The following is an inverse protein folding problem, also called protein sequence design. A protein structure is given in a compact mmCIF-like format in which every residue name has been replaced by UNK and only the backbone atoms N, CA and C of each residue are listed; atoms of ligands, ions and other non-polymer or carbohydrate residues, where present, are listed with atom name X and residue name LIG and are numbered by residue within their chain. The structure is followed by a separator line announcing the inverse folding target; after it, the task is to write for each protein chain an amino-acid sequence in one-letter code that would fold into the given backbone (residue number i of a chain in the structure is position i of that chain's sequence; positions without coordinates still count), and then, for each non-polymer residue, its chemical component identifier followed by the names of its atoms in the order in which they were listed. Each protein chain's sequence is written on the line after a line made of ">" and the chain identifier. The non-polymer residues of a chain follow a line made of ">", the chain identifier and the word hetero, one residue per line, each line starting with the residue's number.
data_IF_148420147493
#
_entry.id   IF_148420147493
#
_cell.length_a   1.000
_cell.length_b   1.000
_cell.length_c   1.000
_cell.angle_alpha   90.00
_cell.angle_beta   90.00
_cell.angle_gamma   90.00
#
_symmetry.space_group_name_H-M   'P 1'
#
loop_
_entity.id
_entity.type
_entity.pdbx_description
1 polymer ?
#
# COMPACT_ATOMS: atom_id res chain seq x y z
N UNK A 1 -35.63 -39.27 -47.05
CA UNK A 1 -35.80 -38.14 -45.96
C UNK A 1 -35.01 -37.56 -45.12
N UNK A 2 -34.09 -36.84 -46.06
CA UNK A 2 -32.23 -36.22 -45.48
C UNK A 2 -32.15 -35.31 -44.43
N UNK A 3 -31.01 -35.62 -43.51
CA UNK A 3 -30.65 -34.70 -42.74
C UNK A 3 -29.78 -33.42 -43.04
N UNK A 4 -30.30 -31.93 -42.64
CA UNK A 4 -29.04 -30.95 -43.64
C UNK A 4 -27.46 -30.94 -42.51
N UNK A 5 -26.70 -30.69 -43.14
CA UNK A 5 -25.46 -30.66 -42.69
C UNK A 5 -25.02 -29.05 -42.23
N UNK A 6 -24.82 -29.30 -41.26
CA UNK A 6 -24.17 -27.39 -40.74
C UNK A 6 -22.56 -27.81 -40.68
N UNK A 7 -23.00 -26.19 -41.74
CA UNK A 7 -21.17 -25.97 -41.66
C UNK A 7 -21.17 -25.07 -40.72
N UNK A 8 -19.49 -24.82 -39.90
CA UNK A 8 -18.94 -24.23 -39.06
C UNK A 8 -18.30 -23.09 -39.74
N UNK A 9 -18.65 -22.05 -39.46
CA UNK A 9 -17.96 -20.55 -40.08
C UNK A 9 -15.83 -20.73 -39.54
N UNK A 10 -15.25 -20.16 -40.94
CA UNK A 10 -13.80 -19.94 -40.68
C UNK A 10 -13.56 -18.92 -39.88
N UNK A 11 -12.42 -18.78 -38.70
CA UNK A 11 -11.79 -17.84 -38.34
C UNK A 11 -10.76 -17.22 -39.34
N UNK A 12 -11.13 -15.68 -39.50
CA UNK A 12 -9.99 -14.75 -40.44
C UNK A 12 -8.84 -14.31 -39.29
N UNK A 13 -8.01 -15.19 -39.43
CA UNK A 13 -6.61 -14.33 -39.37
C UNK A 13 -5.86 -13.74 -40.08
N UNK A 14 -6.04 -12.23 -39.96
CA UNK A 14 -5.53 -11.29 -40.11
C UNK A 14 -5.60 -9.77 -39.98
N UNK A 15 -4.58 -9.38 -38.72
CA UNK A 15 -4.30 -7.85 -38.32
C UNK A 15 -2.90 -8.02 -37.50
N UNK A 16 -2.07 -8.38 -37.66
CA UNK A 16 -0.99 -8.54 -36.94
C UNK A 16 0.48 -8.49 -37.50
N UNK A 17 0.02 -7.14 -38.36
CA UNK A 17 1.69 -7.02 -38.71
C UNK A 17 2.06 -5.24 -39.25
N UNK A 18 1.12 -4.78 -38.68
CA UNK A 18 1.51 -3.26 -39.17
C UNK A 18 1.86 -2.21 -37.53
N UNK A 19 1.67 -2.76 -36.45
CA UNK A 19 2.13 -2.20 -35.25
C UNK A 19 3.65 -1.93 -34.75
N UNK A 20 4.58 -2.85 -35.33
CA UNK A 20 5.88 -2.71 -34.71
C UNK A 20 6.75 -1.55 -35.41
N UNK A 21 6.02 -1.14 -37.06
CA UNK A 21 7.09 0.10 -37.33
C UNK A 21 6.64 1.69 -36.46
N UNK A 22 6.05 1.86 -36.03
CA UNK A 22 5.37 2.70 -35.53
C UNK A 22 6.10 3.22 -33.80
N UNK A 23 6.09 2.00 -33.25
CA UNK A 23 7.50 2.19 -31.44
C UNK A 23 8.15 2.33 -32.13
N UNK A 24 8.93 1.99 -33.28
CA UNK A 24 10.42 2.43 -33.15
C UNK A 24 10.55 3.88 -33.65
N UNK A 25 9.48 4.72 -34.15
CA UNK A 25 10.18 6.15 -34.73
C UNK A 25 9.81 7.01 -33.22
N UNK A 26 9.27 6.70 -32.38
CA UNK A 26 8.96 7.87 -31.17
C UNK A 26 10.13 7.31 -29.82
N UNK A 27 10.92 6.16 -29.95
CA UNK A 27 12.31 6.28 -28.82
C UNK A 27 13.33 7.45 -29.77
N UNK A 28 13.14 8.02 -30.80
CA UNK A 28 14.24 8.55 -31.59
C UNK A 28 14.04 9.91 -31.45
N UNK A 29 12.85 10.27 -30.17
CA UNK A 29 13.00 12.25 -30.25
C UNK A 29 13.03 12.81 -29.20
N UNK A 30 13.95 11.96 -27.70
CA UNK A 30 13.44 12.61 -26.29
C UNK A 30 15.19 12.74 -26.26
N UNK A 31 15.83 12.92 -27.11
CA UNK A 31 17.13 12.94 -26.91
C UNK A 31 17.97 14.51 -27.05
N UNK A 32 16.94 15.85 -26.19
CA UNK A 32 17.38 17.07 -26.43
C UNK A 32 16.87 17.83 -25.03
N UNK A 33 17.49 18.14 -24.84
CA UNK A 33 17.87 19.62 -23.91
C UNK A 33 18.05 19.98 -22.58
N UNK A 34 18.85 20.94 -21.87
CA UNK A 34 18.48 22.00 -20.95
C UNK A 34 18.16 21.40 -19.26
N UNK A 35 19.52 21.47 -18.46
CA UNK A 35 20.71 22.35 -18.50
C UNK A 35 19.81 23.88 -17.42
N UNK A 36 20.45 23.75 -16.11
CA UNK A 36 20.13 24.94 -15.13
C UNK A 36 21.55 24.18 -13.86
N UNK A 37 22.42 24.77 -13.58
CA UNK A 37 22.97 25.56 -13.40
C UNK A 37 22.74 26.28 -12.27
N UNK A 38 23.35 26.77 -11.48
CA UNK A 38 23.67 27.62 -10.25
C UNK A 38 22.99 27.72 -8.74
N UNK A 39 23.02 27.06 -7.44
CA UNK A 39 23.72 27.33 -6.60
C UNK A 39 23.28 28.96 -5.88
N UNK A 40 23.04 28.83 -4.66
CA UNK A 40 23.41 29.70 -3.53
C UNK A 40 23.30 29.19 -2.46
N UNK A 41 24.31 29.32 -1.21
CA UNK A 41 24.51 29.75 -0.26
C UNK A 41 24.18 30.51 0.21
N UNK A 42 23.43 31.02 1.69
CA UNK A 42 23.46 32.13 2.47
C UNK A 42 22.86 31.14 4.09
N UNK A 43 24.49 31.36 4.89
CA UNK A 43 24.51 31.80 6.24
C UNK A 43 24.01 32.52 6.43
N UNK A 44 23.30 32.94 7.35
CA UNK A 44 22.77 34.14 8.29
C UNK A 44 22.20 33.65 9.58
N UNK A 45 23.53 33.28 10.33
CA UNK A 45 23.43 33.46 11.91
C UNK A 45 23.21 34.83 12.51
N UNK A 46 21.76 35.11 13.42
CA UNK A 46 21.27 35.70 14.01
C UNK A 46 20.81 34.77 15.69
N UNK A 47 22.10 35.68 16.51
CA UNK A 47 22.17 35.08 17.64
C UNK A 47 21.24 36.60 18.33
N UNK A 48 19.88 36.26 19.64
CA UNK A 48 19.40 37.23 20.26
C UNK A 48 18.73 36.46 21.61
N UNK A 49 19.47 36.53 22.53
CA UNK A 49 19.25 36.10 23.54
C UNK A 49 17.90 36.60 23.88
N UNK A 50 17.42 36.26 25.29
CA UNK A 50 16.80 35.92 26.44
C UNK A 50 16.09 37.42 27.01
N UNK A 51 15.17 37.25 28.62
CA UNK A 51 14.82 36.64 28.73
C UNK A 51 13.24 37.01 29.46
N UNK A 52 11.93 35.96 29.99
CA UNK A 52 11.50 36.44 30.92
C UNK A 52 10.59 35.11 31.18
N UNK A 53 10.21 34.18 32.08
CA UNK A 53 9.38 34.21 33.41
C UNK A 53 8.26 34.10 32.82
N UNK A 54 7.63 33.16 33.02
CA UNK A 54 6.09 32.90 33.45
C UNK A 54 5.74 32.15 33.99
N UNK A 55 4.95 31.71 35.20
CA UNK A 55 5.28 31.20 36.19
C UNK A 55 3.72 30.42 36.43
N UNK A 56 4.42 29.00 37.06
CA UNK A 56 2.92 28.54 37.51
C UNK A 56 1.48 27.60 36.81
N UNK A 57 1.50 26.14 36.13
CA UNK A 57 0.68 26.23 35.89
C UNK A 57 0.75 24.28 36.86
N UNK A 58 -0.19 24.41 37.80
CA UNK A 58 0.01 22.68 38.22
C UNK A 58 0.12 21.73 37.10
N UNK A 59 0.91 20.81 37.72
CA UNK A 59 1.32 19.63 37.08
C UNK A 59 0.32 18.77 37.41
N UNK A 60 -1.03 18.30 36.96
CA UNK A 60 -1.51 17.65 36.92
C UNK A 60 -1.04 15.74 36.77
N UNK A 61 -0.19 15.16 36.99
CA UNK A 61 0.04 13.54 36.97
C UNK A 61 -1.07 13.14 36.74
N UNK A 62 -1.21 12.93 35.12
CA UNK A 62 -1.60 12.13 34.58
C UNK A 62 -0.88 10.56 34.44
N UNK A 63 -1.77 9.61 35.36
CA UNK A 63 -1.15 8.27 35.11
C UNK A 63 -0.78 8.09 34.15
N UNK A 64 0.33 7.87 33.96
CA UNK A 64 1.21 7.38 32.07
C UNK A 64 0.60 5.99 32.59
N UNK A 65 -0.26 5.52 31.02
CA UNK A 65 -0.35 3.93 31.46
C UNK A 65 0.32 3.18 30.93
N UNK A 66 0.65 2.02 31.84
CA UNK A 66 1.62 0.74 32.68
C UNK A 66 1.85 0.51 30.77
N UNK A 67 3.17 0.84 30.57
CA UNK A 67 3.41 0.57 29.70
C UNK A 67 4.68 -1.21 29.23
N UNK A 68 4.26 -2.09 29.86
CA UNK A 68 4.14 -3.28 30.17
C UNK A 68 3.40 -3.89 28.53
N UNK A 69 3.51 -3.24 27.60
CA UNK A 69 3.25 -3.84 25.97
C UNK A 69 4.23 -3.70 25.34
N UNK A 70 5.10 -5.43 26.12
CA UNK A 70 6.08 -6.58 25.28
C UNK A 70 6.12 -5.54 23.65
N UNK A 71 6.72 -4.90 23.31
CA UNK A 71 7.27 -4.46 21.85
C UNK A 71 7.13 -5.68 21.02
N UNK A 72 5.68 -6.12 20.78
CA UNK A 72 5.94 -7.51 19.41
C UNK A 72 6.55 -6.86 18.43
N UNK A 73 7.43 -7.42 18.01
CA UNK A 73 8.08 -7.67 16.56
C UNK A 73 7.19 -6.78 15.47
N UNK A 74 6.71 -6.30 14.53
CA UNK A 74 5.78 -6.08 13.57
C UNK A 74 6.27 -6.81 12.56
N UNK A 75 7.96 -7.50 12.22
CA UNK A 75 8.28 -8.15 11.32
C UNK A 75 8.47 -9.71 11.61
N UNK A 76 8.00 -10.12 10.87
CA UNK A 76 7.53 -11.25 11.39
C UNK A 76 8.26 -12.53 10.01
N UNK A 77 8.51 -14.21 10.07
CA UNK A 77 9.27 -14.94 9.05
C UNK A 77 7.92 -16.00 8.93
N UNK A 78 7.62 -15.87 7.76
CA UNK A 78 6.39 -16.68 7.37
C UNK A 78 6.81 -18.09 7.95
N UNK A 79 8.22 -18.59 7.22
CA UNK A 79 8.51 -19.46 7.27
C UNK A 79 8.84 -20.55 8.99
N UNK A 80 8.36 -19.79 10.11
CA UNK A 80 8.33 -19.75 11.46
C UNK A 80 6.74 -19.81 12.17
N UNK A 81 6.22 -19.13 11.41
CA UNK A 81 4.65 -18.74 11.78
C UNK A 81 3.62 -19.98 11.52
N UNK A 82 2.55 -20.20 11.72
CA UNK A 82 1.19 -20.90 11.35
C UNK A 82 -0.32 -20.30 11.87
N UNK A 83 -1.31 -21.06 11.10
CA UNK A 83 -2.41 -20.10 11.54
C UNK A 83 -3.03 -20.67 13.29
N UNK A 84 -3.28 -19.42 13.60
CA UNK A 84 -3.65 -19.31 14.99
C UNK A 84 -2.61 -18.32 15.47
N UNK A 85 -1.28 -18.25 15.35
CA UNK A 85 -0.38 -17.47 15.82
C UNK A 85 -0.87 -15.69 15.48
N UNK A 86 -0.37 -15.64 16.29
CA UNK A 86 -0.62 -13.81 16.75
C UNK A 86 0.66 -12.55 15.99
N UNK A 87 0.14 -11.74 15.02
CA UNK A 87 1.75 -10.96 15.31
C UNK A 87 0.57 -9.51 15.03
N UNK A 88 1.30 -8.74 15.93
CA UNK A 88 0.74 -7.12 16.86
C UNK A 88 -1.01 -7.64 17.17
N UNK A 89 -1.05 -8.85 17.87
CA UNK A 89 -2.83 -8.94 18.31
C UNK A 89 -2.99 -9.26 16.99
N UNK A 90 -2.55 -9.06 15.81
CA UNK A 90 -3.40 -10.27 14.82
C UNK A 90 -3.39 -11.45 14.58
N UNK A 91 -4.46 -11.94 14.49
CA UNK A 91 -4.57 -13.68 14.35
C UNK A 91 -4.35 -13.72 12.78
N UNK A 92 -3.01 -15.27 12.37
CA UNK A 92 -2.81 -15.51 11.28
C UNK A 92 -4.26 -16.43 11.16
N UNK A 93 -5.16 -16.61 9.71
CA UNK A 93 -6.21 -17.05 9.26
C UNK A 93 -6.46 -17.85 8.32
N UNK A 94 -5.21 -17.37 7.27
CA UNK A 94 -4.84 -17.99 6.53
C UNK A 94 -3.61 -18.02 6.19
N UNK A 95 -2.79 -19.32 5.81
CA UNK A 95 -1.42 -18.63 5.25
C UNK A 95 -0.70 -19.86 4.07
N UNK A 96 -0.32 -18.92 3.45
CA UNK A 96 0.17 -19.81 2.29
C UNK A 96 1.38 -19.44 1.72
N UNK A 97 2.97 -20.89 2.22
CA UNK A 97 4.13 -20.27 1.97
C UNK A 97 4.35 -21.29 0.94
N UNK A 98 5.33 -20.71 -0.35
CA UNK A 98 5.65 -21.41 -2.12
C UNK A 98 6.93 -21.37 -1.83
N UNK A 99 7.66 -22.58 -1.63
CA UNK A 99 8.82 -22.31 -1.54
C UNK A 99 9.53 -22.52 -3.12
N UNK A 100 10.21 -21.75 -3.61
CA UNK A 100 11.05 -21.54 -4.90
C UNK A 100 12.69 -22.29 -4.62
N UNK A 101 12.96 -21.84 -3.75
CA UNK A 101 14.44 -22.62 -2.83
C UNK A 101 14.64 -22.01 -1.29
N UNK A 102 15.69 -21.83 -1.19
CA UNK A 102 16.32 -21.37 0.07
C UNK A 102 15.87 -19.95 0.57
N UNK A 103 15.88 -18.83 -0.01
CA UNK A 103 15.92 -17.74 -0.35
C UNK A 103 14.83 -17.04 -1.22
N UNK A 104 14.86 -17.72 -1.93
CA UNK A 104 13.00 -17.20 -2.42
C UNK A 104 11.81 -18.10 -2.50
N UNK A 105 11.20 -17.07 -1.98
CA UNK A 105 9.55 -18.01 -1.72
C UNK A 105 8.57 -16.78 -1.76
N UNK A 106 7.14 -17.43 -2.02
CA UNK A 106 6.50 -16.14 -2.35
C UNK A 106 5.41 -16.34 -1.21
N UNK A 107 4.78 -15.86 -0.66
CA UNK A 107 3.56 -15.23 0.78
C UNK A 107 2.81 -15.07 0.45
N UNK A 108 1.34 -15.69 1.01
CA UNK A 108 0.31 -14.78 1.18
C UNK A 108 -0.22 -15.01 2.35
N UNK A 109 -0.41 -14.50 3.05
CA UNK A 109 -0.94 -14.18 4.66
C UNK A 109 -2.28 -13.38 4.87
N UNK A 110 -3.06 -13.67 5.68
CA UNK A 110 -4.28 -12.45 6.25
C UNK A 110 -4.09 -12.48 7.26
N UNK A 111 -4.34 -12.24 7.77
CA UNK A 111 -5.03 -11.78 9.23
C UNK A 111 -6.45 -11.15 10.03
N UNK A 112 -7.07 -11.25 10.96
CA UNK A 112 -8.13 -10.87 11.16
C UNK A 112 -7.76 -10.30 12.46
N UNK A 113 -8.15 -9.26 12.61
CA UNK A 113 -8.11 -8.35 13.79
C UNK A 113 -7.86 -6.89 13.34
N UNK A 114 -7.89 -5.83 14.30
CA UNK A 114 -8.07 -4.60 13.68
C UNK A 114 -6.49 -3.79 14.35
N UNK A 115 -6.42 -2.72 13.14
CA UNK A 115 -5.21 -2.05 13.47
C UNK A 115 -5.47 -0.63 12.82
N UNK A 116 -4.73 0.60 13.92
CA UNK A 116 -5.11 2.08 13.24
C UNK A 116 -4.06 2.19 12.92
N UNK A 117 -4.77 2.90 11.23
CA UNK A 117 -3.40 3.15 10.81
C UNK A 117 -3.22 4.35 10.37
N UNK A 118 -1.73 5.30 10.23
CA UNK A 118 -2.14 7.43 9.54
C UNK A 118 -1.19 6.66 8.28
N UNK A 119 -2.30 7.47 7.21
CA UNK A 119 -1.63 7.39 5.99
C UNK A 119 -2.43 8.59 4.36
N UNK A 120 -1.78 8.60 3.23
CA UNK A 120 -1.87 8.87 2.30
C UNK A 120 -3.19 8.12 1.90
N UNK A 121 -4.67 7.79 1.70
CA UNK A 121 -5.51 7.66 0.75
C UNK A 121 -5.54 8.33 -1.15
N UNK A 122 -5.19 7.42 -1.93
CA UNK A 122 -5.56 7.88 -3.20
C UNK A 122 -6.66 6.48 -4.18
N UNK A 123 -7.80 7.48 -4.55
CA UNK A 123 -9.09 6.84 -4.97
C UNK A 123 -8.43 7.26 -6.68
N UNK A 124 -8.00 5.73 -7.35
CA UNK A 124 -8.09 6.27 -8.72
C UNK A 124 -8.80 6.07 -9.14
N UNK A 125 -9.21 6.81 -10.81
CA UNK A 125 -9.72 6.87 -11.66
C UNK A 125 -9.92 6.17 -12.36
N UNK A 126 -11.08 5.58 -13.68
CA UNK A 126 -11.36 4.25 -13.96
C UNK A 126 -10.97 4.28 -15.19
N UNK A 127 -9.82 5.65 -15.86
CA UNK A 127 -9.09 5.16 -16.85
C UNK A 127 -7.64 4.87 -16.60
N UNK A 128 -7.53 4.65 -15.52
CA UNK A 128 -5.91 4.01 -14.67
C UNK A 128 -5.88 2.55 -15.06
N UNK A 129 -5.35 2.10 -16.29
CA UNK A 129 -5.11 0.67 -16.72
C UNK A 129 -4.66 -0.30 -15.15
N UNK A 130 -3.93 0.03 -14.46
CA UNK A 130 -3.90 -1.08 -13.62
C UNK A 130 -3.98 -1.32 -12.00
N UNK A 131 -4.89 0.09 -11.75
CA UNK A 131 -5.54 -0.03 -10.66
C UNK A 131 -6.75 0.24 -10.69
N UNK A 132 -7.26 0.78 -12.06
CA UNK A 132 -9.19 0.79 -12.00
C UNK A 132 -9.38 2.25 -10.74
N UNK A 133 -10.95 1.92 -10.41
CA UNK A 133 -11.19 2.70 -9.62
C UNK A 133 -10.81 2.02 -8.64
N UNK A 134 -9.56 1.66 -8.01
CA UNK A 134 -9.37 0.85 -6.45
C UNK A 134 -9.13 1.98 -5.56
N UNK A 135 -9.19 1.82 -4.25
CA UNK A 135 -8.93 2.84 -3.53
C UNK A 135 -7.61 2.71 -2.81
N UNK A 136 -6.47 2.97 -2.84
CA UNK A 136 -5.17 2.78 -2.64
C UNK A 136 -4.94 3.82 -1.50
N UNK A 137 -4.18 2.81 -0.14
CA UNK A 137 -3.32 3.14 1.04
C UNK A 137 -2.41 3.12 1.13
N UNK A 138 -1.69 4.41 1.38
CA UNK A 138 0.16 4.51 1.73
C UNK A 138 0.04 4.63 2.86
N UNK A 139 1.03 3.90 3.76
CA UNK A 139 1.12 3.99 5.57
C UNK A 139 2.04 4.76 5.47
N UNK A 140 1.83 5.67 6.13
CA UNK A 140 2.76 6.86 6.89
C UNK A 140 4.03 5.99 8.06
N UNK A 141 5.32 6.76 7.78
CA UNK A 141 6.59 5.31 8.25
C UNK A 141 6.01 5.73 9.58
N UNK A 142 5.70 6.44 10.54
CA UNK A 142 5.21 6.19 12.14
C UNK A 142 4.57 4.96 12.07
N UNK A 143 3.17 4.94 11.20
CA UNK A 143 2.25 3.96 11.56
C UNK A 143 2.17 2.36 10.74
N UNK A 144 3.63 2.23 10.22
CA UNK A 144 4.44 0.93 9.60
C UNK A 144 4.38 0.47 10.55
N UNK A 145 5.03 0.87 11.52
CA UNK A 145 5.02 -0.60 12.80
C UNK A 145 4.02 -1.33 13.47
N UNK A 146 2.56 -1.02 13.15
CA UNK A 146 1.29 -1.06 13.42
C UNK A 146 0.88 -2.05 12.79
N UNK A 147 1.22 -2.46 11.25
CA UNK A 147 0.88 -3.37 11.02
C UNK A 147 2.13 -4.63 10.92
N UNK A 148 1.44 -5.66 10.65
CA UNK A 148 2.33 -7.03 10.66
C UNK A 148 3.25 -7.08 8.85
N UNK A 149 4.24 -7.06 8.90
CA UNK A 149 5.84 -7.05 7.62
C UNK A 149 6.21 -8.49 7.64
N UNK A 150 6.16 -8.89 6.66
CA UNK A 150 6.87 -10.06 6.14
C UNK A 150 8.81 -9.64 6.31
N UNK A 151 9.18 -10.21 6.70
CA UNK A 151 10.90 -9.92 6.89
C UNK A 151 11.48 -9.68 5.66
N UNK A 152 10.96 -10.48 4.40
CA UNK A 152 11.27 -10.33 3.08
C UNK A 152 11.23 -9.22 2.11
N UNK A 153 9.77 -8.91 3.15
CA UNK A 153 9.01 -7.95 2.21
C UNK A 153 9.98 -6.37 2.13
N UNK A 154 10.67 -5.79 0.86
CA UNK A 154 11.23 -4.77 1.45
C UNK A 154 10.25 -3.47 0.42
N UNK A 155 9.16 -3.49 -0.37
CA UNK A 155 8.53 -3.23 -0.49
C UNK A 155 7.84 -1.62 0.61
N UNK A 156 7.54 -0.23 0.03
CA UNK A 156 7.14 0.88 0.64
C UNK A 156 5.69 -0.28 1.44
N UNK A 157 5.43 0.10 2.21
CA UNK A 157 4.05 -0.46 3.14
C UNK A 157 2.20 0.60 2.22
N UNK A 158 1.90 -0.12 1.37
CA UNK A 158 0.92 -0.01 1.13
C UNK A 158 -0.28 -0.87 0.56
N UNK A 159 -1.16 -0.67 0.78
CA UNK A 159 -2.40 -1.83 0.20
C UNK A 159 -3.80 -1.50 -0.19
N UNK A 160 -4.57 -1.89 -0.73
CA UNK A 160 -5.66 -1.53 -1.45
C UNK A 160 -7.30 -1.73 -0.49
N UNK A 161 -8.38 -0.87 -0.54
CA UNK A 161 -9.20 -1.80 0.39
C UNK A 161 -10.16 -2.77 -0.58
N UNK A 162 -10.67 -3.49 0.46
CA UNK A 162 -11.19 -5.11 -0.54
C UNK A 162 -12.80 -4.70 -0.58
N UNK A 163 -13.43 -3.75 1.06
CA UNK A 163 -15.22 -3.19 0.73
C UNK A 163 -14.96 -1.69 0.18
N UNK A 164 -14.79 -1.61 -1.26
CA UNK A 164 -14.54 -0.90 -2.64
C UNK A 164 -15.89 0.08 -1.80
N UNK A 165 -17.36 -0.29 -1.77
CA UNK A 165 -18.19 0.78 -2.04
C UNK A 165 -18.17 1.91 -0.42
N UNK A 166 -18.33 0.94 0.63
CA UNK A 166 -17.71 1.48 2.15
C UNK A 166 -16.72 2.47 1.81
N UNK A 167 -15.62 2.14 1.36
CA UNK A 167 -14.20 2.98 1.53
C UNK A 167 -14.22 4.00 0.59
N UNK A 168 -15.27 3.93 -0.29
CA UNK A 168 -15.25 5.22 -1.51
C UNK A 168 -16.15 6.45 -0.60
N UNK A 169 -17.60 5.79 -0.19
CA UNK A 169 -18.71 6.98 0.37
C UNK A 169 -17.69 7.79 1.99
N UNK A 170 -16.32 6.66 2.71
CA UNK A 170 -16.28 7.32 3.73
C UNK A 170 -14.47 8.87 3.34
N UNK A 171 -13.96 7.83 2.23
CA UNK A 171 -12.82 8.28 1.43
C UNK A 171 -13.14 9.40 0.62
N UNK A 172 -14.04 9.43 -0.22
CA UNK A 172 -14.60 10.17 -1.33
C UNK A 172 -14.45 9.31 -2.63
N UNK A 173 -15.25 10.43 -3.86
CA UNK A 173 -14.92 9.59 -5.18
C UNK A 173 -13.93 9.41 -5.68
N UNK A 174 -13.58 8.81 -6.68
CA UNK A 174 -12.83 8.38 -7.85
C UNK A 174 -12.05 9.91 -8.19
N UNK A 175 -10.92 9.61 -8.60
CA UNK A 175 -9.96 11.02 -8.37
C UNK A 175 -9.61 11.81 -7.18
N UNK A 176 -10.13 11.49 -6.05
CA UNK A 176 -10.02 11.55 -4.78
C UNK A 176 -8.66 11.61 -4.02
N UNK A 177 -7.51 11.97 -3.37
CA UNK A 177 -6.71 12.24 -2.49
C UNK A 177 -6.64 12.75 -1.30
N UNK A 178 -6.41 12.51 -0.15
CA UNK A 178 -5.94 12.96 1.41
C UNK A 178 -5.05 12.00 2.29
N UNK A 179 -4.78 12.86 3.26
CA UNK A 179 -4.22 11.98 4.29
C UNK A 179 -5.49 11.71 5.24
N UNK A 180 -5.56 10.13 6.19
CA UNK A 180 -6.55 9.80 6.98
C UNK A 180 -5.56 9.17 7.83
N UNK A 181 -6.22 9.18 8.69
CA UNK A 181 -6.39 7.78 10.01
C UNK A 181 -7.33 6.67 9.77
N UNK A 182 -6.57 5.49 9.41
CA UNK A 182 -8.58 4.60 9.51
C UNK A 182 -7.61 3.62 10.60
N UNK A 183 -9.01 2.65 10.65
CA UNK A 183 -8.99 1.29 11.05
C UNK A 183 -9.21 0.90 9.90
N UNK A 184 -8.30 -0.45 9.61
CA UNK A 184 -8.49 -1.58 9.34
C UNK A 184 -9.03 -2.96 9.88
N UNK A 185 -9.08 -3.96 9.57
CA UNK A 185 -9.18 -5.44 9.48
C UNK A 185 -9.34 -6.27 8.37
N UNK A 186 -8.71 -7.55 8.41
CA UNK A 186 -8.59 -8.91 7.47
C UNK A 186 -7.29 -8.19 6.48
N UNK A 187 -6.63 -7.83 7.38
CA UNK A 187 -5.31 -7.21 6.42
C UNK A 187 -4.48 -8.34 5.99
N UNK A 188 -4.05 -8.27 4.62
CA UNK A 188 -3.58 -9.35 4.03
C UNK A 188 -2.21 -8.95 3.43
N UNK A 189 -1.09 -9.68 3.34
CA UNK A 189 0.03 -9.85 3.10
C UNK A 189 0.19 -10.41 1.29
N UNK A 190 0.19 -10.02 0.46
CA UNK A 190 0.95 -10.52 -0.88
C UNK A 190 2.24 -10.09 -1.21
N UNK A 191 3.20 -11.14 -1.36
CA UNK A 191 4.45 -11.39 -1.57
C UNK A 191 4.69 -12.36 -2.65
N UNK A 192 4.00 -12.29 -4.03
CA UNK A 192 4.24 -13.16 -5.10
C UNK A 192 5.24 -12.07 -5.79
N UNK A 193 5.57 -12.94 -6.92
CA UNK A 193 6.59 -12.51 -7.79
C UNK A 193 5.95 -11.83 -8.85
N UNK A 194 4.24 -11.74 -8.77
CA UNK A 194 3.35 -11.08 -9.34
C UNK A 194 3.09 -9.93 -9.01
N UNK A 195 2.71 -8.46 -9.41
CA UNK A 195 2.78 -7.26 -9.26
C UNK A 195 1.21 -7.29 -8.32
N UNK A 196 1.20 -8.19 -7.57
CA UNK A 196 0.22 -8.33 -6.01
C UNK A 196 0.34 -6.98 -5.14
N UNK A 197 -0.67 -6.77 -4.54
CA UNK A 197 -0.28 -5.90 -3.52
C UNK A 197 -1.18 -6.22 -1.90
N UNK A 198 -0.77 -5.55 -0.77
CA UNK A 198 -1.68 -5.98 0.20
C UNK A 198 -2.74 -5.59 0.33
N UNK A 199 -3.98 -6.14 0.93
CA UNK A 199 -5.30 -5.83 0.62
C UNK A 199 -5.86 -4.92 2.38
N UNK A 200 -6.45 -4.61 2.43
CA UNK A 200 -7.63 -4.37 4.04
C UNK A 200 -8.94 -4.02 3.66
N UNK A 201 -9.49 -4.28 4.71
CA UNK A 201 -11.04 -3.93 4.98
C UNK A 201 -10.95 -2.65 5.75
N UNK A 202 -11.39 -1.43 5.31
CA UNK A 202 -12.02 -0.62 5.77
C UNK A 202 -12.95 -0.90 6.76
N UNK A 203 -12.64 -0.31 8.34
CA UNK A 203 -13.77 -0.68 9.09
C UNK A 203 -14.38 0.90 9.49
N UNK A 204 -13.17 1.55 9.54
CA UNK A 204 -13.69 3.35 9.60
C UNK A 204 -12.58 3.96 9.82
N UNK A 205 -13.34 5.56 9.35
CA UNK A 205 -11.77 6.75 9.57
C UNK A 205 -12.01 7.46 10.81
N UNK A 206 -11.35 7.47 11.40
CA UNK A 206 -10.75 8.54 12.42
C UNK A 206 -10.54 10.28 12.20
N UNK A 207 -10.00 10.20 11.33
CA UNK A 207 -9.38 11.06 10.63
C UNK A 207 -9.34 11.67 9.25
N UNK A 208 -9.48 12.71 8.76
CA UNK A 208 -9.28 13.20 7.33
C UNK A 208 -9.30 14.29 7.09
#
# INVERSE_FOLDING_TARGET
>A
MSKPVRRLPEVQTGVVRLSVILVLLILALSLGTCGCSQQEENEASVDTARPAEDEGKPSVSVPEPDLDEATQDHIFDAKAVKVGDKVLGMEIVDLSVNDIDEDNYSVRVKFSGQATVSGTYTHEKEDEEMLGCKIRFEVDAESEACLPREKTDKRVLWFVFTNHDEAEELLGPPGSSGKATVVIDEYGINCTFSCEYNTAKLVRVIER
#
